data_IF_213224318003
#
_entry.id   IF_213224318003
#
_cell.length_a   1.000
_cell.length_b   1.000
_cell.length_c   1.000
_cell.angle_alpha   90.00
_cell.angle_beta   90.00
_cell.angle_gamma   90.00
#
_symmetry.space_group_name_H-M   'P 1'
#
loop_
_entity.id
_entity.type
_entity.pdbx_description
1 polymer ?
#
# COMPACT_ATOMS: atom_id res chain seq x y z
N UNK A 1 -31.74 -18.91 0.62
CA UNK A 1 -30.54 -18.65 1.47
C UNK A 1 -28.73 -19.28 1.38
N UNK A 2 -29.55 -20.64 1.49
CA UNK A 2 -27.96 -21.64 1.46
C UNK A 2 -27.08 -21.74 0.23
N UNK A 3 -28.18 -21.59 -0.93
CA UNK A 3 -27.83 -21.99 -2.33
C UNK A 3 -26.94 -20.60 -2.83
N UNK A 4 -27.85 -19.67 -2.49
CA UNK A 4 -26.38 -18.20 -2.52
C UNK A 4 -25.57 -17.97 -1.78
N UNK A 5 -25.16 -18.49 -0.52
CA UNK A 5 -24.27 -18.20 0.15
C UNK A 5 -22.94 -19.19 -0.63
N UNK A 6 -23.34 -20.50 -0.70
CA UNK A 6 -22.30 -21.77 -1.27
C UNK A 6 -21.84 -21.40 -2.76
N UNK A 7 -22.77 -20.45 -3.74
CA UNK A 7 -22.43 -20.04 -4.71
C UNK A 7 -21.51 -18.71 -4.76
N UNK A 8 -21.34 -17.84 -3.95
CA UNK A 8 -20.24 -16.70 -3.66
C UNK A 8 -19.47 -17.32 -2.94
N UNK A 9 -18.58 -18.44 -2.23
CA UNK A 9 -17.60 -19.09 -2.47
C UNK A 9 -16.85 -18.67 -3.22
N UNK A 10 -15.28 -18.15 -3.28
CA UNK A 10 -14.85 -18.25 -2.04
C UNK A 10 -14.63 -16.46 -1.17
N UNK A 11 -15.84 -16.10 -1.15
CA UNK A 11 -16.32 -14.73 -0.11
C UNK A 11 -15.73 -15.03 0.68
N UNK A 12 -15.00 -13.56 0.98
CA UNK A 12 -14.66 -13.55 2.71
C UNK A 12 -16.08 -13.83 3.77
N UNK A 13 -16.03 -13.95 5.31
CA UNK A 13 -16.91 -13.62 6.01
C UNK A 13 -17.30 -12.37 6.28
N UNK A 14 -16.39 -11.15 6.01
CA UNK A 14 -16.59 -10.04 5.64
C UNK A 14 -17.54 -9.90 4.56
N UNK A 15 -17.57 -10.21 3.78
CA UNK A 15 -18.10 -9.88 2.33
C UNK A 15 -19.37 -10.37 2.56
N UNK A 16 -19.46 -11.85 2.97
CA UNK A 16 -20.84 -12.49 3.22
C UNK A 16 -21.89 -11.47 3.98
N UNK A 17 -21.38 -11.05 5.44
CA UNK A 17 -21.91 -10.34 6.23
C UNK A 17 -22.48 -9.07 5.59
N UNK A 18 -21.76 -8.16 5.17
CA UNK A 18 -21.93 -6.85 4.46
C UNK A 18 -23.02 -8.10 3.23
N UNK A 19 -23.19 -8.26 2.21
CA UNK A 19 -23.58 -8.94 1.47
C UNK A 19 -25.24 -9.17 2.36
N UNK A 20 -24.99 -10.50 3.20
CA UNK A 20 -25.91 -10.77 4.28
C UNK A 20 -27.73 -9.74 4.67
N UNK A 21 -26.83 -8.49 5.11
CA UNK A 21 -27.20 -7.09 5.70
C UNK A 21 -28.34 -6.10 4.60
N UNK A 22 -27.13 -6.11 3.20
CA UNK A 22 -27.76 -5.92 2.13
C UNK A 22 -28.76 -6.12 2.22
N UNK A 23 -29.19 -7.60 1.81
CA UNK A 23 -30.43 -8.34 1.35
C UNK A 23 -31.51 -8.26 2.70
N UNK A 24 -30.51 -8.50 3.98
CA UNK A 24 -32.08 -7.73 4.90
C UNK A 24 -32.23 -6.61 5.00
N UNK A 25 -31.97 -5.54 4.81
CA UNK A 25 -32.08 -4.30 4.77
C UNK A 25 -33.42 -4.34 3.41
N UNK A 26 -33.04 -4.89 1.94
CA UNK A 26 -34.27 -4.99 1.36
C UNK A 26 -35.26 -5.83 1.45
N UNK A 27 -35.18 -7.03 2.14
CA UNK A 27 -36.38 -7.60 2.68
C UNK A 27 -37.10 -6.38 3.61
N UNK A 28 -36.36 -5.87 4.70
CA UNK A 28 -37.09 -4.79 5.30
C UNK A 28 -38.02 -4.10 4.49
N UNK A 29 -37.15 -3.38 3.43
CA UNK A 29 -37.96 -2.37 3.10
C UNK A 29 -39.18 -2.77 1.88
N UNK A 30 -38.97 -4.44 2.01
CA UNK A 30 -40.26 -5.19 1.13
C UNK A 30 -41.33 -5.64 1.81
N UNK A 31 -41.06 -5.17 3.47
CA UNK A 31 -41.66 -6.36 4.69
C UNK A 31 -42.36 -7.95 4.07
N UNK A 32 -40.99 -8.77 3.47
CA UNK A 32 -41.05 -9.69 2.79
C UNK A 32 -39.68 -10.87 3.37
N UNK A 33 -39.79 -11.94 3.52
CA UNK A 33 -38.39 -12.58 3.85
C UNK A 33 -37.93 -13.02 2.40
N UNK A 34 -36.97 -13.31 2.33
CA UNK A 34 -36.61 -13.82 1.15
C UNK A 34 -36.84 -14.85 0.19
N UNK A 35 -37.21 -15.99 0.67
CA UNK A 35 -38.24 -16.87 0.23
C UNK A 35 -39.62 -16.45 -0.48
N UNK A 36 -40.29 -15.78 0.18
CA UNK A 36 -41.59 -15.37 -0.03
C UNK A 36 -41.28 -14.53 -1.40
N UNK A 37 -40.36 -13.58 -1.32
CA UNK A 37 -39.98 -12.61 -2.46
C UNK A 37 -39.33 -13.38 -3.76
N UNK A 38 -38.79 -14.85 -3.56
CA UNK A 38 -38.51 -15.25 -4.81
C UNK A 38 -39.88 -16.30 -5.61
N UNK A 39 -40.66 -16.76 -4.52
CA UNK A 39 -41.55 -17.49 -4.66
C UNK A 39 -42.99 -16.30 -5.77
N UNK A 40 -42.84 -15.38 -5.26
CA UNK A 40 -43.70 -13.77 -6.09
C UNK A 40 -43.11 -14.11 -7.34
N UNK A 41 -41.91 -13.96 -7.43
CA UNK A 41 -41.04 -13.59 -8.72
C UNK A 41 -41.50 -14.90 -9.65
N UNK A 42 -41.59 -15.95 -8.79
CA UNK A 42 -41.50 -17.24 -9.92
C UNK A 42 -42.92 -17.72 -10.01
N UNK A 43 -44.11 -16.86 -9.32
CA UNK A 43 -45.62 -16.87 -9.57
C UNK A 43 -45.78 -15.82 -10.92
N UNK A 44 -45.16 -14.32 -10.53
CA UNK A 44 -45.41 -13.88 -11.49
C UNK A 44 -44.85 -14.02 -13.09
N UNK A 45 -43.80 -14.80 -13.14
CA UNK A 45 -43.20 -15.51 -14.55
C UNK A 45 -43.65 -16.39 -15.19
N UNK A 46 -44.61 -16.97 -14.09
CA UNK A 46 -45.46 -18.32 -14.66
C UNK A 46 -46.94 -17.46 -15.31
N UNK A 47 -47.05 -16.55 -14.52
CA UNK A 47 -48.31 -15.64 -15.43
C UNK A 47 -48.28 -14.86 -16.46
N UNK A 48 -47.04 -14.10 -16.43
CA UNK A 48 -46.57 -13.23 -17.51
C UNK A 48 -44.52 -13.16 -17.79
N UNK A 49 -44.42 -13.58 -18.46
CA UNK A 49 -43.15 -14.11 -18.85
C UNK A 49 -42.17 -12.90 -18.84
N UNK A 50 -42.91 -11.90 -19.13
CA UNK A 50 -42.31 -10.58 -19.58
C UNK A 50 -42.11 -10.06 -18.31
N UNK A 51 -43.29 -10.50 -17.24
CA UNK A 51 -42.75 -9.61 -16.04
C UNK A 51 -42.12 -8.58 -15.19
N UNK A 52 -41.73 -7.76 -15.09
CA UNK A 52 -40.44 -6.94 -14.35
C UNK A 52 -40.56 -6.40 -13.23
N UNK A 53 -41.64 -6.90 -12.60
CA UNK A 53 -42.24 -6.45 -10.61
C UNK A 53 -40.91 -6.60 -9.81
N UNK A 54 -40.15 -7.53 -10.08
CA UNK A 54 -38.89 -7.16 -9.15
C UNK A 54 -37.62 -6.30 -9.43
N UNK A 55 -37.80 -6.15 -10.78
CA UNK A 55 -36.65 -5.19 -11.77
C UNK A 55 -37.12 -3.49 -11.19
N UNK A 56 -38.38 -3.98 -11.50
CA UNK A 56 -39.03 -2.07 -10.79
C UNK A 56 -38.88 -2.20 -9.43
N UNK A 57 -39.24 -2.51 -8.56
CA UNK A 57 -39.08 -3.03 -7.08
C UNK A 57 -37.62 -2.66 -6.30
N UNK A 58 -36.62 -3.42 -7.14
CA UNK A 58 -34.79 -3.37 -6.81
C UNK A 58 -34.89 -1.79 -7.37
N UNK A 59 -34.90 -1.08 -8.01
CA UNK A 59 -34.86 0.63 -8.72
C UNK A 59 -35.16 0.87 -7.86
N UNK A 60 -36.52 0.92 -7.33
CA UNK A 60 -37.42 1.58 -6.49
C UNK A 60 -36.69 1.50 -5.02
N UNK A 61 -35.91 0.68 -4.30
CA UNK A 61 -35.45 0.32 -3.64
C UNK A 61 -33.93 1.03 -3.64
N UNK A 62 -32.91 0.83 -4.82
CA UNK A 62 -31.84 2.21 -4.60
C UNK A 62 -32.11 3.49 -4.20
N UNK A 63 -33.50 4.01 -5.72
CA UNK A 63 -34.19 5.29 -5.72
C UNK A 63 -34.17 5.74 -4.14
N UNK A 64 -34.58 4.53 -2.92
CA UNK A 64 -35.01 5.00 -1.73
C UNK A 64 -33.70 4.83 -0.45
N UNK A 65 -32.34 4.72 -0.85
CA UNK A 65 -31.37 4.40 -0.04
C UNK A 65 -30.87 5.44 -0.32
N UNK A 66 -30.98 6.54 -2.11
CA UNK A 66 -30.08 7.35 -2.38
C UNK A 66 -30.76 8.53 -1.42
N UNK A 67 -32.51 8.72 -1.32
CA UNK A 67 -33.02 9.55 -0.60
C UNK A 67 -32.64 9.49 0.73
N UNK A 68 -32.86 8.90 1.15
CA UNK A 68 -32.32 8.36 2.68
C UNK A 68 -30.66 8.94 3.06
N UNK A 69 -29.75 9.39 1.65
CA UNK A 69 -28.75 10.19 1.80
C UNK A 69 -27.55 9.28 1.83
N UNK A 70 -27.17 7.95 1.39
CA UNK A 70 -26.52 7.10 1.32
C UNK A 70 -25.87 7.32 0.10
N UNK A 71 -24.38 7.33 0.09
CA UNK A 71 -23.79 7.01 -1.25
C UNK A 71 -24.14 7.14 -2.43
N UNK A 72 -23.95 7.02 -3.18
CA UNK A 72 -24.01 6.26 -4.59
C UNK A 72 -23.62 4.54 -4.84
N UNK A 73 -21.91 4.61 -4.81
CA UNK A 73 -21.33 3.58 -4.61
C UNK A 73 -22.04 2.79 -3.84
N UNK A 74 -22.93 3.11 -2.18
CA UNK A 74 -22.64 2.27 -1.34
C UNK A 74 -24.70 1.32 -1.89
N UNK A 75 -25.82 2.21 -2.14
CA UNK A 75 -26.37 2.01 -2.94
C UNK A 75 -26.46 0.68 -4.62
N UNK A 76 -25.40 1.52 -5.49
CA UNK A 76 -25.11 0.54 -6.36
C UNK A 76 -24.40 -1.20 -5.95
N UNK A 77 -23.49 -0.70 -4.60
CA UNK A 77 -23.32 -2.25 -3.88
C UNK A 77 -24.48 -3.14 -3.69
N UNK A 78 -25.42 -2.25 -3.02
CA UNK A 78 -26.59 -2.57 -1.92
C UNK A 78 -27.25 -3.42 -3.69
N UNK A 79 -27.66 -2.84 -4.47
CA UNK A 79 -28.06 -3.20 -6.07
C UNK A 79 -28.01 -4.48 -6.76
N UNK A 80 -26.34 -4.20 -6.43
CA UNK A 80 -25.99 -5.64 -7.22
C UNK A 80 -25.70 -6.44 -6.39
N UNK A 81 -25.51 -6.98 -4.69
CA UNK A 81 -25.78 -7.71 -4.24
C UNK A 81 -27.09 -8.43 -4.28
N UNK A 82 -28.32 -7.49 -3.93
CA UNK A 82 -29.74 -8.38 -4.56
C UNK A 82 -29.94 -8.92 -5.74
N UNK A 83 -29.54 -8.13 -7.05
CA UNK A 83 -29.52 -8.91 -8.32
C UNK A 83 -28.40 -10.55 -8.02
N UNK A 84 -27.42 -10.33 -7.23
CA UNK A 84 -26.36 -11.72 -7.07
C UNK A 84 -27.76 -12.68 -6.46
N UNK A 85 -28.51 -12.08 -5.51
CA UNK A 85 -29.38 -12.97 -4.87
C UNK A 85 -30.08 -13.57 -5.83
N UNK A 86 -30.87 -12.83 -6.82
CA UNK A 86 -31.70 -13.33 -7.77
C UNK A 86 -31.09 -14.34 -8.82
N UNK A 87 -30.25 -14.01 -9.22
CA UNK A 87 -29.31 -15.04 -10.27
C UNK A 87 -28.95 -16.16 -9.58
N UNK A 88 -28.75 -16.36 -8.11
CA UNK A 88 -27.86 -17.51 -8.00
C UNK A 88 -29.32 -18.58 -7.39
N UNK A 89 -30.16 -17.86 -7.17
CA UNK A 89 -31.40 -18.92 -6.88
C UNK A 89 -32.15 -18.79 -7.87
N UNK A 90 -31.46 -19.09 -9.13
CA UNK A 90 -32.43 -18.68 -10.90
C UNK A 90 -33.71 -18.46 -11.29
N UNK A 91 -33.29 -17.00 -10.50
CA UNK A 91 -34.39 -16.11 -10.65
C UNK A 91 -33.98 -14.63 -11.33
N UNK A 92 -33.30 -15.22 -12.00
CA UNK A 92 -32.09 -14.03 -12.92
C UNK A 92 -32.76 -12.72 -13.38
N UNK A 93 -32.55 -11.58 -12.50
CA UNK A 93 -33.25 -9.98 -12.88
C UNK A 93 -32.89 -10.15 -14.49
N UNK A 94 -33.55 -8.78 -15.42
CA UNK A 94 -32.96 -8.62 -16.65
C UNK A 94 -33.27 -6.79 -16.44
N UNK A 95 -32.69 -6.44 -16.77
CA UNK A 95 -32.56 -4.91 -16.94
C UNK A 95 -31.86 -4.63 -18.51
N UNK A 96 -33.14 -3.37 -19.32
CA UNK A 96 -32.46 -3.14 -20.10
C UNK A 96 -31.11 -2.09 -20.07
N UNK A 97 -30.80 -1.56 -19.21
CA UNK A 97 -29.90 -0.98 -18.42
C UNK A 97 -29.53 -1.25 -17.05
N UNK A 98 -28.23 -1.73 -16.97
CA UNK A 98 -27.96 -1.61 -15.75
C UNK A 98 -27.58 -0.27 -15.16
N UNK A 99 -27.96 -0.30 -13.75
CA UNK A 99 -27.30 1.29 -13.17
C UNK A 99 -25.85 1.32 -13.12
N UNK A 100 -24.80 2.09 -13.64
CA UNK A 100 -23.95 2.33 -13.75
C UNK A 100 -23.52 3.50 -13.10
N UNK A 101 -22.26 3.48 -12.40
CA UNK A 101 -21.78 4.59 -11.41
C UNK A 101 -20.99 5.69 -12.88
N UNK A 102 -21.58 7.08 -12.71
CA UNK A 102 -20.78 7.69 -13.46
C UNK A 102 -19.19 7.99 -13.13
N UNK A 103 -18.24 8.56 -13.53
CA UNK A 103 -17.02 8.61 -12.74
C UNK A 103 -17.74 10.40 -11.68
N UNK A 104 -18.12 10.79 -11.76
CA UNK A 104 -18.49 12.15 -10.84
C UNK A 104 -19.10 11.20 -9.79
N UNK A 105 -19.86 10.62 -10.02
CA UNK A 105 -20.36 9.41 -8.45
C UNK A 105 -19.56 8.83 -8.07
N UNK A 106 -17.80 8.48 -8.32
CA UNK A 106 -16.89 7.88 -7.61
C UNK A 106 -16.16 8.41 -6.95
N UNK A 107 -16.54 8.35 -6.25
CA UNK A 107 -15.32 9.19 -4.99
C UNK A 107 -14.32 7.80 -4.61
N UNK A 108 -13.46 8.39 -5.26
CA UNK A 108 -12.06 8.33 -5.46
C UNK A 108 -11.20 8.53 -3.69
N UNK A 109 -10.59 7.73 -3.19
CA UNK A 109 -9.53 8.19 -2.23
C UNK A 109 -8.85 8.97 -2.79
N UNK A 110 -8.42 10.36 -1.78
CA UNK A 110 -7.57 11.60 -2.02
C UNK A 110 -6.20 10.71 -2.78
N UNK A 111 -5.78 11.08 -3.80
CA UNK A 111 -4.23 11.14 -4.66
C UNK A 111 -3.78 12.00 -3.36
N UNK A 112 -2.19 11.79 -2.51
CA UNK A 112 -1.22 12.56 -1.73
C UNK A 112 -0.38 12.67 -2.34
N UNK A 113 0.15 14.17 -2.32
CA UNK A 113 1.37 14.66 -3.01
C UNK A 113 2.41 14.19 -2.13
N UNK A 114 3.98 14.12 -2.50
CA UNK A 114 5.03 14.10 -1.52
C UNK A 114 4.89 14.49 0.15
N UNK A 115 4.75 15.69 -0.76
CA UNK A 115 4.69 16.93 0.71
C UNK A 115 3.58 16.46 1.82
N UNK A 116 2.47 15.69 1.48
CA UNK A 116 1.24 15.45 2.02
C UNK A 116 1.91 13.70 3.18
N UNK A 117 2.74 12.95 2.53
CA UNK A 117 2.88 11.64 2.74
C UNK A 117 4.42 12.48 3.89
N UNK A 118 5.01 12.89 3.26
CA UNK A 118 5.97 13.58 4.44
C UNK A 118 5.56 14.31 5.60
N UNK A 119 4.35 14.85 5.35
CA UNK A 119 3.41 14.99 6.85
C UNK A 119 3.21 14.49 7.72
N UNK A 120 2.18 13.14 6.90
CA UNK A 120 1.62 11.86 7.67
C UNK A 120 3.20 10.78 8.30
N UNK A 121 4.15 10.99 7.91
CA UNK A 121 5.83 10.17 8.37
C UNK A 121 6.10 11.31 9.49
N UNK A 122 6.05 13.01 9.56
CA UNK A 122 6.39 13.85 10.46
C UNK A 122 5.68 13.76 12.02
N UNK A 123 4.15 13.38 11.50
CA UNK A 123 3.47 13.60 12.72
C UNK A 123 3.22 11.80 13.51
N UNK A 124 3.81 11.12 12.79
CA UNK A 124 3.71 9.64 13.22
C UNK A 124 4.73 9.43 14.91
N UNK A 125 3.67 9.41 15.87
CA UNK A 125 4.64 9.52 17.21
C UNK A 125 5.41 8.01 17.30
N UNK A 126 5.32 6.99 16.87
CA UNK A 126 6.21 6.02 17.09
C UNK A 126 6.84 5.10 15.14
N UNK A 127 7.24 3.82 15.49
CA UNK A 127 8.30 3.47 14.35
C UNK A 127 7.27 2.79 13.36
N UNK A 128 5.97 1.80 14.40
CA UNK A 128 5.20 1.14 14.07
C UNK A 128 4.73 1.92 13.48
N UNK A 129 3.64 3.11 13.19
CA UNK A 129 2.91 4.34 12.39
C UNK A 129 3.60 4.61 11.14
N UNK A 130 4.80 4.79 11.46
CA UNK A 130 5.83 5.63 10.75
C UNK A 130 6.31 4.09 9.27
N UNK A 131 6.45 3.21 10.00
CA UNK A 131 6.68 1.83 8.98
C UNK A 131 5.58 1.60 7.93
N UNK A 132 4.01 2.04 8.67
CA UNK A 132 2.86 1.52 8.29
C UNK A 132 2.29 3.03 6.78
N UNK A 133 3.17 4.16 7.21
CA UNK A 133 3.24 5.16 6.05
C UNK A 133 4.28 5.12 5.24
N UNK A 134 5.50 4.95 5.37
CA UNK A 134 6.61 4.59 4.32
C UNK A 134 5.94 3.00 3.38
N UNK A 135 5.59 2.09 4.32
CA UNK A 135 5.58 0.46 3.28
C UNK A 135 4.25 0.91 2.76
N UNK A 136 3.55 1.80 2.98
CA UNK A 136 1.77 2.13 2.12
C UNK A 136 2.17 2.61 0.98
N UNK A 137 3.04 3.60 1.27
CA UNK A 137 3.54 4.89 0.21
C UNK A 137 4.79 4.12 -0.81
N UNK A 138 5.96 3.14 -0.56
CA UNK A 138 6.54 2.68 -0.86
C UNK A 138 6.57 1.45 -2.11
N UNK A 139 5.45 0.50 -0.85
CA UNK A 139 5.25 -1.05 -2.04
C UNK A 139 3.91 -0.44 -2.46
N UNK A 140 2.99 0.30 -1.96
CA UNK A 140 1.49 0.25 -2.43
C UNK A 140 0.59 -1.07 -2.17
N UNK A 141 0.90 -1.70 -0.62
CA UNK A 141 0.62 -2.87 -0.32
C UNK A 141 -0.69 -2.15 0.40
N UNK A 142 -2.00 -3.15 -0.11
CA UNK A 142 -3.66 -3.12 -0.02
C UNK A 142 -3.40 -3.12 1.66
N UNK A 143 -4.55 -2.38 2.48
CA UNK A 143 -4.83 -2.57 3.70
C UNK A 143 -4.66 -4.04 4.08
N UNK A 144 -5.27 -5.52 3.04
CA UNK A 144 -5.30 -6.70 4.47
C UNK A 144 -3.93 -7.31 3.94
N UNK A 145 -2.81 -6.60 3.27
CA UNK A 145 -1.57 -7.17 2.85
C UNK A 145 -0.41 -6.62 3.68
N UNK A 146 -0.80 -4.97 4.51
CA UNK A 146 -0.20 -4.64 5.28
C UNK A 146 -0.70 -5.29 6.56
N UNK A 147 -1.72 -5.73 7.07
CA UNK A 147 -2.32 -6.48 8.35
C UNK A 147 -1.25 -7.86 7.84
N UNK A 148 -1.38 -8.85 6.97
CA UNK A 148 -0.54 -9.88 6.84
C UNK A 148 1.14 -9.88 6.55
N UNK A 149 1.80 -8.35 6.85
CA UNK A 149 2.99 -8.23 6.76
C UNK A 149 3.43 -9.14 7.70
N UNK A 150 5.09 -9.84 7.13
CA UNK A 150 5.39 -10.30 8.24
C UNK A 150 7.62 -10.18 7.90
N UNK A 151 8.56 -10.66 8.55
CA UNK A 151 9.65 -10.54 7.94
C UNK A 151 9.61 -11.82 6.81
N UNK A 152 9.05 -12.61 6.69
CA UNK A 152 9.41 -13.37 5.89
C UNK A 152 8.83 -13.23 4.58
N UNK A 153 8.23 -11.95 4.10
CA UNK A 153 8.08 -11.57 3.01
C UNK A 153 9.46 -10.80 2.65
N UNK A 154 10.25 -9.98 3.32
CA UNK A 154 11.03 -9.41 2.40
C UNK A 154 12.23 -10.67 1.76
N UNK A 155 12.82 -10.39 0.71
CA UNK A 155 13.52 -11.34 0.18
C UNK A 155 15.27 -10.92 1.16
N UNK A 156 15.93 -11.45 1.67
CA UNK A 156 17.01 -11.86 1.82
C UNK A 156 18.14 -11.78 1.04
N UNK A 157 18.12 -12.51 -0.18
CA UNK A 157 18.86 -12.77 -1.42
C UNK A 157 18.32 -13.56 -2.35
N UNK A 158 18.52 -12.93 -3.75
CA UNK A 158 18.14 -13.03 -5.08
C UNK A 158 19.20 -14.83 -5.33
N UNK A 159 18.28 -15.84 -5.36
CA UNK A 159 19.05 -17.37 -6.30
C UNK A 159 18.55 -17.51 -7.60
N UNK A 160 17.87 -16.38 -8.15
CA UNK A 160 17.11 -16.44 -9.48
C UNK A 160 16.24 -17.32 -9.43
N UNK A 161 15.67 -17.97 -8.20
CA UNK A 161 13.92 -19.00 -7.97
C UNK A 161 13.12 -17.22 -8.11
N UNK A 162 11.80 -17.45 -8.40
CA UNK A 162 10.95 -16.70 -8.60
C UNK A 162 10.64 -16.31 -7.24
N UNK A 163 10.83 -16.70 -5.92
CA UNK A 163 10.57 -16.32 -4.61
C UNK A 163 11.86 -16.01 -3.97
N UNK A 164 13.01 -16.18 -4.26
CA UNK A 164 14.32 -15.68 -3.57
C UNK A 164 14.37 -16.74 -2.34
N UNK A 165 15.13 -16.12 -1.52
CA UNK A 165 15.34 -16.62 -0.22
C UNK A 165 14.94 -15.89 0.60
N UNK A 166 14.01 -16.05 1.53
CA UNK A 166 13.65 -15.07 2.81
C UNK A 166 14.14 -14.34 3.84
N UNK A 167 14.00 -13.53 4.44
CA UNK A 167 14.33 -13.21 5.36
C UNK A 167 13.76 -14.49 6.62
N UNK A 168 14.59 -14.77 7.18
CA UNK A 168 14.50 -15.37 8.87
C UNK A 168 15.09 -14.73 10.06
N UNK A 169 15.93 -13.59 9.67
CA UNK A 169 15.94 -12.90 11.09
C UNK A 169 16.67 -11.64 10.73
N UNK A 170 16.81 -10.81 11.82
CA UNK A 170 17.08 -9.30 11.35
C UNK A 170 18.55 -8.69 11.02
N UNK A 171 19.44 -10.01 11.00
CA UNK A 171 20.88 -9.86 10.39
C UNK A 171 20.54 -10.08 8.67
N UNK A 172 19.39 -10.70 8.13
CA UNK A 172 19.31 -11.31 6.98
C UNK A 172 18.85 -9.51 6.35
N UNK A 173 17.80 -8.53 7.08
CA UNK A 173 17.97 -7.19 6.85
C UNK A 173 19.10 -6.56 6.06
N UNK A 174 20.00 -6.62 7.20
CA UNK A 174 21.30 -5.61 6.81
C UNK A 174 21.82 -5.62 5.60
N UNK A 175 21.36 -7.38 5.24
CA UNK A 175 22.27 -7.61 3.45
C UNK A 175 21.51 -7.62 2.24
N UNK A 176 20.30 -6.84 2.53
CA UNK A 176 19.41 -6.99 1.24
C UNK A 176 19.50 -5.09 0.12
N UNK A 177 19.12 -6.49 -1.35
CA UNK A 177 19.92 -6.01 -1.97
C UNK A 177 18.23 -4.45 -2.22
N UNK A 178 18.92 -3.15 -2.50
CA UNK A 178 17.99 -1.98 -1.90
C UNK A 178 17.73 -1.64 -3.82
N UNK A 179 16.29 -1.10 -4.60
CA UNK A 179 15.28 -1.83 -3.62
C UNK A 179 14.90 -3.08 -3.19
N UNK A 180 14.79 -3.43 -1.91
CA UNK A 180 14.45 -4.50 -0.98
C UNK A 180 12.99 -5.27 -1.85
N UNK A 181 13.41 -6.51 -2.44
CA UNK A 181 11.94 -6.99 -3.18
C UNK A 181 10.98 -7.45 -1.57
N UNK A 182 9.91 -7.65 -2.16
CA UNK A 182 8.80 -7.87 -1.21
C UNK A 182 7.91 -8.84 -1.84
N UNK A 183 7.62 -9.86 -1.13
CA UNK A 183 7.17 -11.07 -1.73
C UNK A 183 5.26 -10.81 -1.53
N UNK A 184 4.84 -11.25 -2.65
CA UNK A 184 3.13 -10.81 -2.00
C UNK A 184 2.38 -12.18 -1.95
N UNK A 185 2.78 -12.86 -0.86
CA UNK A 185 1.69 -14.37 -1.70
C UNK A 185 0.52 -14.02 -1.59
N UNK A 186 -0.41 -15.21 -2.01
CA UNK A 186 -1.84 -15.47 -1.97
C UNK A 186 -2.97 -15.08 -0.47
N UNK A 187 -2.22 -15.07 0.36
CA UNK A 187 -2.45 -14.32 1.73
C UNK A 187 -3.14 -13.07 1.78
N UNK A 188 -2.23 -12.40 1.22
CA UNK A 188 -2.74 -11.10 0.89
C UNK A 188 -4.03 -10.40 -0.34
N UNK A 189 -4.08 -11.70 -0.55
CA UNK A 189 -5.52 -11.43 -1.46
C UNK A 189 -6.88 -12.37 -0.83
N UNK A 190 -7.98 -11.63 -1.29
CA UNK A 190 -9.68 -12.35 -1.04
C UNK A 190 -9.69 -13.36 -2.19
N UNK A 191 -9.55 -13.08 -3.35
CA UNK A 191 -9.50 -13.47 -4.65
C UNK A 191 -8.66 -14.71 -4.78
N UNK A 192 -9.11 -15.84 -4.53
CA UNK A 192 -8.23 -16.93 -5.01
C UNK A 192 -7.69 -17.42 -6.44
N UNK A 193 -8.19 -16.16 -7.62
CA UNK A 193 -7.94 -16.13 -8.56
C UNK A 193 -6.39 -15.12 -8.93
N UNK A 194 -6.09 -14.75 -7.56
CA UNK A 194 -4.84 -13.69 -7.77
C UNK A 194 -3.57 -14.68 -7.43
N UNK A 195 -2.76 -14.53 -7.79
CA UNK A 195 -1.59 -15.31 -8.06
C UNK A 195 -0.43 -14.29 -6.87
N UNK A 196 0.62 -15.06 -6.98
CA UNK A 196 1.46 -14.24 -6.03
C UNK A 196 2.08 -13.31 -6.80
N UNK A 197 2.57 -12.35 -6.25
CA UNK A 197 3.27 -10.82 -6.67
C UNK A 197 4.37 -10.91 -6.66
N UNK A 198 5.29 -9.21 -6.24
CA UNK A 198 6.14 -8.84 -6.46
C UNK A 198 5.81 -7.42 -5.91
N UNK A 199 6.72 -6.33 -4.58
CA UNK A 199 7.09 -4.86 -4.97
C UNK A 199 8.16 -4.99 -4.53
N UNK A 200 8.46 -3.77 -4.05
CA UNK A 200 9.55 -3.28 -3.48
C UNK A 200 9.79 -2.45 -2.61
N UNK A 201 10.70 -1.92 -1.64
CA UNK A 201 10.65 -1.21 -1.01
C UNK A 201 11.87 -0.26 -0.95
N UNK A 202 11.89 0.83 -0.79
CA UNK A 202 13.52 1.84 -0.51
C UNK A 202 14.18 1.32 0.52
N UNK A 203 15.72 1.96 0.98
CA UNK A 203 15.95 1.64 2.04
C UNK A 203 16.14 2.08 3.30
N UNK A 204 15.20 3.80 3.17
CA UNK A 204 14.91 4.29 4.83
C UNK A 204 13.96 3.22 5.42
N UNK A 205 12.85 2.33 4.63
CA UNK A 205 12.21 1.77 5.41
C UNK A 205 13.20 0.39 5.43
N UNK A 206 13.52 -0.17 5.23
CA UNK A 206 14.53 -1.06 5.37
C UNK A 206 15.51 -0.92 7.28
N UNK A 207 15.70 0.82 6.75
CA UNK A 207 16.75 1.40 7.86
C UNK A 207 15.69 0.87 9.29
N UNK A 208 14.48 1.72 8.98
CA UNK A 208 13.83 2.08 10.04
C UNK A 208 12.91 0.32 11.08
N UNK A 209 12.61 -0.61 9.61
CA UNK A 209 11.95 -1.57 10.14
C UNK A 209 13.27 -2.36 10.80
N UNK A 210 14.56 -2.11 10.46
CA UNK A 210 15.71 -2.73 11.90
C UNK A 210 15.64 -2.61 12.84
N UNK A 211 15.66 -1.30 12.90
CA UNK A 211 15.51 -0.53 14.00
C UNK A 211 14.31 -0.45 14.68
N UNK A 212 13.31 -1.02 14.45
CA UNK A 212 11.85 -1.48 14.87
C UNK A 212 11.96 -2.38 15.39
N UNK A 213 12.82 -3.33 14.65
CA UNK A 213 12.71 -5.29 15.01
C UNK A 213 13.61 -4.85 16.01
N UNK A 214 15.15 -4.38 16.13
CA UNK A 214 15.72 -4.44 17.24
C UNK A 214 15.15 -4.05 19.00
N UNK A 215 14.24 -2.86 18.50
CA UNK A 215 13.15 -2.73 19.64
C UNK A 215 12.63 -3.39 20.47
N UNK A 216 11.94 -4.13 19.63
CA UNK A 216 10.98 -5.80 19.85
C UNK A 216 11.96 -6.79 20.67
N UNK A 217 12.96 -6.89 19.29
CA UNK A 217 14.18 -7.92 20.33
C UNK A 217 14.80 -7.61 21.35
N UNK A 218 14.92 -5.99 22.04
CA UNK A 218 15.66 -5.39 22.99
C UNK A 218 14.24 -5.99 24.20
N UNK A 219 13.16 -5.83 24.19
CA UNK A 219 11.82 -5.95 24.75
C UNK A 219 11.61 -7.58 24.99
N UNK A 220 12.12 -8.15 24.55
CA UNK A 220 12.45 -9.94 24.70
C UNK A 220 11.19 -10.96 23.48
N UNK A 221 11.21 -9.95 22.67
CA UNK A 221 10.13 -10.55 21.58
C UNK A 221 10.95 -11.56 20.52
N UNK A 222 10.67 -12.75 20.14
CA UNK A 222 11.31 -13.62 19.54
C UNK A 222 10.51 -13.37 17.85
N UNK A 223 12.11 -13.20 16.98
CA UNK A 223 11.75 -12.46 16.00
C UNK A 223 12.17 -13.15 15.13
N UNK A 224 11.23 -14.19 14.41
CA UNK A 224 11.72 -14.98 13.13
C UNK A 224 10.57 -14.47 11.75
N UNK A 225 10.95 -15.18 10.99
CA UNK A 225 10.36 -15.39 9.49
C UNK A 225 8.34 -14.97 9.67
N UNK A 226 8.12 -15.83 10.52
CA UNK A 226 6.65 -15.58 10.86
C UNK A 226 6.03 -14.33 12.17
N UNK A 227 7.15 -13.44 12.24
CA UNK A 227 7.12 -12.26 13.24
C UNK A 227 5.97 -11.03 12.14
N UNK A 228 5.24 -10.81 12.53
CA UNK A 228 4.05 -9.40 12.17
C UNK A 228 5.22 -8.58 11.95
N UNK A 229 4.84 -7.86 10.81
CA UNK A 229 5.66 -6.62 11.00
C UNK A 229 4.89 -4.86 11.69
N UNK A 230 3.61 -4.89 11.53
CA UNK A 230 2.60 -4.40 12.85
C UNK A 230 1.76 -5.30 13.69
N UNK A 231 2.84 -6.02 14.50
CA UNK A 231 2.14 -6.54 15.52
C UNK A 231 0.78 -6.10 16.21
N UNK A 232 0.37 -6.72 17.09
CA UNK A 232 -0.82 -6.41 18.34
C UNK A 232 -0.74 -7.67 18.94
N UNK A 233 -0.76 -7.51 20.30
CA UNK A 233 0.00 -8.57 21.33
C UNK A 233 -1.54 -8.91 22.25
N UNK A 234 -1.81 -10.38 22.08
CA UNK A 234 -2.68 -10.72 22.72
C UNK A 234 -2.39 -11.38 24.20
N UNK A 235 -2.20 -10.75 25.42
CA UNK A 235 -1.66 -11.25 26.59
C UNK A 235 -2.61 -11.66 27.62
N UNK A 236 -2.28 -13.33 27.83
CA UNK A 236 -2.94 -13.46 29.07
C UNK A 236 -2.32 -12.95 30.21
N UNK A 237 -2.83 -12.08 31.34
CA UNK A 237 -1.98 -12.21 32.43
C UNK A 237 -2.76 -12.28 34.16
N UNK A 238 -2.05 -12.55 34.59
CA UNK A 238 -2.97 -13.01 36.39
C UNK A 238 -2.68 -11.86 36.92
N UNK A 239 -3.90 -11.24 37.22
CA UNK A 239 -4.14 -9.90 38.76
C UNK A 239 -3.52 -10.23 39.74
N UNK A 240 -2.74 -9.71 40.16
CA UNK A 240 -1.86 -9.74 41.61
C UNK A 240 -2.59 -9.92 42.98
N UNK A 241 -3.25 -9.17 43.36
CA UNK A 241 -4.39 -8.78 44.21
C UNK A 241 -5.36 -9.90 44.12
N UNK A 242 -5.76 -10.39 43.15
CA UNK A 242 -7.05 -11.41 43.11
C UNK A 242 -6.55 -12.35 42.27
N UNK A 243 -5.60 -13.15 42.21
CA UNK A 243 -5.30 -13.91 40.98
C UNK A 243 -6.20 -14.44 39.65
N UNK A 244 -7.29 -13.37 39.43
CA UNK A 244 -7.87 -13.49 38.35
C UNK A 244 -7.46 -13.41 36.96
N UNK A 245 -7.32 -14.55 36.38
CA UNK A 245 -6.66 -14.39 34.90
C UNK A 245 -7.78 -13.22 33.78
N UNK A 246 -6.63 -12.79 33.11
CA UNK A 246 -7.37 -11.54 32.27
C UNK A 246 -6.73 -11.86 30.75
N UNK A 247 -7.57 -11.49 29.48
CA UNK A 247 -6.93 -11.53 28.45
C UNK A 247 -7.10 -10.08 27.82
N UNK A 248 -6.04 -9.71 27.32
CA UNK A 248 -6.23 -8.29 26.64
C UNK A 248 -5.20 -7.97 25.94
N UNK A 249 -5.41 -7.28 24.98
CA UNK A 249 -4.71 -6.58 23.85
C UNK A 249 -3.96 -5.52 24.04
N UNK A 250 -2.35 -5.52 23.32
CA UNK A 250 -1.39 -4.59 24.03
C UNK A 250 -0.84 -4.31 22.90
N UNK A 251 -0.28 -2.71 22.74
CA UNK A 251 0.38 -2.25 21.73
C UNK A 251 2.32 -2.50 21.81
N UNK A 252 2.35 -3.04 22.93
CA UNK A 252 3.61 -2.99 23.24
C UNK A 252 3.89 -4.81 23.98
N UNK A 253 5.19 -5.23 23.48
CA UNK A 253 5.09 -6.87 23.87
C UNK A 253 5.81 -6.29 25.34
N UNK A 254 5.04 -7.59 26.08
CA UNK A 254 5.99 -7.66 27.85
C UNK A 254 6.21 -9.19 28.00
N UNK A 255 7.16 -9.59 28.34
CA UNK A 255 7.77 -10.49 28.50
C UNK A 255 6.95 -11.76 29.45
N UNK A 256 6.38 -13.27 29.48
CA UNK A 256 6.39 -13.55 30.54
C UNK A 256 7.08 -13.65 31.49
N UNK A 257 6.10 -13.23 32.58
CA UNK A 257 6.63 -13.18 34.08
C UNK A 257 6.62 -11.74 34.46
N UNK A 258 7.20 -10.79 33.67
CA UNK A 258 6.91 -9.33 33.91
C UNK A 258 5.68 -8.79 34.19
N UNK A 259 5.43 -7.76 35.10
CA UNK A 259 4.66 -7.02 35.83
C UNK A 259 4.24 -5.74 35.14
N UNK A 260 3.01 -6.11 34.69
CA UNK A 260 2.39 -4.81 33.98
C UNK A 260 1.05 -4.10 34.23
N UNK A 261 0.79 -3.24 34.41
CA UNK A 261 -0.64 -2.45 34.55
C UNK A 261 -1.77 -3.08 34.00
N UNK A 262 -2.85 -3.18 34.13
CA UNK A 262 -4.18 -4.39 33.05
C UNK A 262 -5.36 -3.80 33.98
N UNK A 263 -5.77 -2.83 32.34
CA UNK A 263 -7.42 -2.67 32.89
C UNK A 263 -8.29 -4.09 33.45
N UNK A 264 -8.69 -3.96 34.61
CA UNK A 264 -10.02 -5.15 35.27
C UNK A 264 -11.19 -4.67 35.43
N UNK A 265 -11.91 -4.88 34.88
CA UNK A 265 -13.45 -4.50 35.06
C UNK A 265 -14.04 -5.37 36.16
N UNK A 266 -14.29 -4.59 37.37
CA UNK A 266 -14.79 -5.00 38.47
C UNK A 266 -16.47 -4.49 38.07
N UNK A 267 -16.92 -5.77 38.24
CA UNK A 267 -18.60 -5.09 38.35
C UNK A 267 -19.22 -4.36 36.59
N UNK A 268 -20.37 -4.11 37.17
CA UNK A 268 -21.20 -3.51 35.48
C UNK A 268 -20.50 -2.75 34.98
N UNK A 269 -19.70 -1.19 35.52
CA UNK A 269 -19.03 -0.37 35.12
C UNK A 269 -17.57 0.23 34.72
N UNK A 270 -17.09 -0.37 36.25
CA UNK A 270 -15.81 -0.13 36.99
C UNK A 270 -14.65 -0.56 36.39
N UNK A 271 -13.40 0.03 35.90
CA UNK A 271 -12.48 -0.43 35.08
C UNK A 271 -11.01 0.39 35.99
N UNK A 272 -10.51 -0.60 36.76
CA UNK A 272 -9.78 -0.01 37.50
C UNK A 272 -7.95 -0.77 36.76
N UNK A 273 -7.07 -0.02 36.85
CA UNK A 273 -5.91 -0.77 36.57
C UNK A 273 -5.28 -1.55 37.81
N UNK A 274 -4.99 -2.30 37.59
CA UNK A 274 -4.42 -3.59 38.51
C UNK A 274 -2.79 -4.21 37.86
N UNK A 275 -2.01 -4.07 39.05
CA UNK A 275 -0.95 -5.42 38.78
C UNK A 275 -1.26 -6.41 38.52
N UNK A 276 -0.31 -6.48 37.49
CA UNK A 276 -0.82 -7.93 36.23
C UNK A 276 0.51 -8.73 36.07
N UNK A 277 0.86 -10.04 36.54
CA UNK A 277 2.10 -10.58 35.94
C UNK A 277 1.42 -11.29 34.54
N UNK A 278 2.52 -10.83 33.08
CA UNK A 278 2.33 -11.69 32.10
C UNK A 278 2.19 -13.05 32.22
N UNK A 279 1.22 -14.60 31.80
CA UNK A 279 1.58 -15.15 31.87
C UNK A 279 2.07 -15.79 30.81
N UNK A 280 1.40 -15.47 29.36
CA UNK A 280 1.61 -15.81 28.03
C UNK A 280 1.26 -14.48 27.17
N UNK A 281 1.96 -14.59 26.22
CA UNK A 281 1.92 -13.17 25.14
C UNK A 281 2.00 -13.90 23.95
N UNK A 282 1.10 -13.59 23.10
CA UNK A 282 1.63 -13.51 21.48
C UNK A 282 1.02 -12.61 20.63
N UNK A 283 2.20 -12.86 19.58
CA UNK A 283 1.60 -11.70 18.52
C UNK A 283 1.18 -11.89 17.57
N UNK A 284 0.05 -11.39 17.51
CA UNK A 284 -1.37 -11.09 16.32
C UNK A 284 -0.89 -9.80 15.33
N UNK A 285 -1.32 -9.94 14.14
CA UNK A 285 -1.28 -9.12 13.10
C UNK A 285 -1.85 -7.73 13.77
N UNK A 286 -1.86 -6.46 13.38
CA UNK A 286 -2.66 -5.59 13.39
C UNK A 286 -3.81 -5.25 12.44
N UNK A 287 -4.90 -5.66 12.61
CA UNK A 287 -6.29 -5.59 12.06
C UNK A 287 -6.73 -4.23 11.46
N UNK A 288 -7.26 -4.42 10.00
CA UNK A 288 -7.80 -3.15 9.47
C UNK A 288 -8.00 -2.03 9.89
N UNK A 289 -8.90 -2.65 11.02
CA UNK A 289 -9.38 -0.93 11.81
C UNK A 289 -8.54 -0.41 12.83
N UNK A 290 -7.08 -1.08 13.14
CA UNK A 290 -6.61 -0.32 13.47
C UNK A 290 -5.85 -0.05 12.83
N UNK A 291 -5.05 -0.28 11.46
CA UNK A 291 -4.93 0.54 10.28
C UNK A 291 -5.43 1.73 10.01
N UNK A 292 -6.31 1.69 9.80
CA UNK A 292 -7.07 3.15 9.56
C UNK A 292 -7.30 3.66 11.09
N UNK A 293 -7.36 3.35 11.87
CA UNK A 293 -7.09 4.47 12.86
C UNK A 293 -6.23 4.97 13.09
N UNK A 294 -5.13 4.25 12.74
CA UNK A 294 -3.98 4.96 12.68
C UNK A 294 -3.91 6.35 11.54
N UNK A 295 -4.62 6.35 10.39
CA UNK A 295 -4.70 7.13 9.23
C UNK A 295 -5.44 8.39 9.83
N UNK A 296 -7.04 8.03 10.42
CA UNK A 296 -7.70 8.40 10.91
C UNK A 296 -6.88 10.19 11.91
N UNK A 297 -6.26 9.25 12.69
CA UNK A 297 -5.18 9.91 13.96
C UNK A 297 -4.47 10.77 13.01
N UNK A 298 -3.79 10.16 12.33
CA UNK A 298 -2.83 11.31 11.22
C UNK A 298 -2.69 12.05 10.74
N UNK A 299 -4.35 12.03 9.88
CA UNK A 299 -4.59 12.59 9.27
C UNK A 299 -5.31 14.01 9.80
N UNK A 300 -5.62 14.11 11.05
CA UNK A 300 -6.38 15.12 12.11
C UNK A 300 -5.01 15.91 12.32
N UNK A 301 -3.80 15.12 12.91
CA UNK A 301 -2.58 15.93 13.26
C UNK A 301 -1.90 16.53 11.77
N UNK A 302 -1.80 16.15 11.11
CA UNK A 302 -1.19 16.87 9.69
C UNK A 302 -2.19 17.77 8.87
N UNK A 303 -3.34 17.77 9.37
CA UNK A 303 -4.28 18.66 8.75
C UNK A 303 -4.20 18.76 7.01
N UNK A 304 -4.84 17.72 6.86
CA UNK A 304 -4.79 16.98 5.64
C UNK A 304 -6.33 17.32 4.93
N UNK A 305 -5.97 18.33 4.29
CA UNK A 305 -7.02 18.58 3.48
C UNK A 305 -8.06 17.37 2.60
N UNK A 306 -9.28 17.16 2.36
CA UNK A 306 -9.56 16.27 1.31
C UNK A 306 -11.18 17.09 0.95
N UNK A 307 -11.82 17.53 -0.11
CA UNK A 307 -13.21 17.72 -0.12
C UNK A 307 -13.94 16.35 -0.29
N UNK A 308 -15.33 16.38 0.74
CA UNK A 308 -15.68 15.63 0.92
C UNK A 308 -16.86 15.18 -0.34
N UNK A 309 -16.95 15.79 -1.58
CA UNK A 309 -17.83 15.90 -2.80
C UNK A 309 -17.06 15.23 -3.92
N UNK A 310 -16.39 15.37 -3.99
CA UNK A 310 -15.18 14.59 -4.95
C UNK A 310 -14.21 13.77 -4.70
N UNK A 311 -13.86 13.25 -3.11
CA UNK A 311 -13.11 12.60 -2.86
C UNK A 311 -13.12 12.22 -1.12
N UNK A 312 -12.51 10.77 -1.34
CA UNK A 312 -12.85 10.38 0.32
C UNK A 312 -11.44 10.50 1.14
N UNK A 313 -11.57 10.71 2.49
CA UNK A 313 -10.80 10.88 2.90
C UNK A 313 -9.39 10.41 2.84
N UNK A 314 -7.87 10.44 4.04
CA UNK A 314 -6.49 9.65 3.83
C UNK A 314 -7.07 8.52 4.29
N UNK A 315 -6.39 7.53 3.71
CA UNK A 315 -6.49 6.33 4.15
C UNK A 315 -5.70 5.52 3.51
N UNK A 316 -5.30 4.28 3.97
CA UNK A 316 -4.02 3.23 3.58
C UNK A 316 -4.19 3.19 2.03
N UNK A 317 -5.41 3.58 1.45
CA UNK A 317 -5.60 3.06 -0.17
C UNK A 317 -4.86 4.10 -1.02
N UNK A 318 -4.92 5.73 0.31
CA UNK A 318 -4.24 6.58 -0.27
C UNK A 318 -2.46 6.80 -0.75
N UNK A 319 -2.19 6.04 -0.07
CA UNK A 319 -0.71 5.61 -0.32
C UNK A 319 -0.49 5.05 -1.33
N UNK A 320 -1.20 3.86 -2.00
CA UNK A 320 -1.21 3.14 -2.94
C UNK A 320 -1.07 3.61 -4.17
N UNK A 321 -2.22 4.48 -3.59
CA UNK A 321 -2.07 6.11 -5.28
C UNK A 321 -1.75 6.97 -5.46
N UNK A 322 -0.58 6.74 -4.43
CA UNK A 322 0.38 7.63 -4.61
C UNK A 322 1.24 6.93 -5.02
N UNK A 323 2.03 5.76 -4.68
CA UNK A 323 2.79 5.10 -5.52
C UNK A 323 2.67 4.81 -7.08
N UNK A 324 1.23 4.60 -7.75
CA UNK A 324 0.85 4.27 -8.53
C UNK A 324 0.90 5.59 -9.73
N UNK A 325 0.46 6.67 -9.14
CA UNK A 325 0.55 7.82 -9.21
C UNK A 325 2.47 8.28 -9.55
N UNK A 326 3.28 8.23 -8.44
CA UNK A 326 4.51 8.57 -8.57
C UNK A 326 5.28 7.44 -9.68
N UNK A 327 5.22 6.14 -9.97
CA UNK A 327 5.70 5.45 -10.93
C UNK A 327 4.78 6.01 -11.96
N UNK A 328 3.83 6.71 -12.63
CA UNK A 328 3.17 7.14 -13.66
C UNK A 328 4.15 8.34 -14.52
N UNK A 329 3.59 9.41 -13.31
CA UNK A 329 4.61 10.64 -13.13
C UNK A 329 6.25 9.96 -13.69
N UNK A 330 6.97 9.28 -13.30
CA UNK A 330 8.04 9.00 -13.40
C UNK A 330 8.55 7.91 -14.78
N UNK A 331 7.11 8.18 -15.73
CA UNK A 331 7.06 7.75 -17.24
C UNK A 331 7.27 5.80 -16.86
N UNK A 332 7.40 5.14 -15.78
CA UNK A 332 7.02 3.95 -15.84
C UNK A 332 5.47 3.57 -16.64
N UNK A 333 5.76 2.41 -17.34
CA UNK A 333 4.66 1.61 -18.23
C UNK A 333 4.00 1.10 -17.38
N UNK A 334 2.53 1.46 -17.18
CA UNK A 334 1.38 0.86 -16.83
C UNK A 334 1.75 -0.51 -16.74
N UNK A 335 1.89 -1.53 -17.27
CA UNK A 335 2.16 -3.39 -17.06
C UNK A 335 2.51 -3.08 -15.74
N UNK A 336 3.93 -2.61 -16.03
CA UNK A 336 4.81 -2.29 -15.09
C UNK A 336 5.07 -1.86 -13.49
N UNK A 337 3.85 -0.79 -14.04
CA UNK A 337 3.29 -0.39 -12.44
C UNK A 337 1.64 -0.87 -11.83
N UNK A 338 1.25 -1.42 -12.51
CA UNK A 338 0.07 -2.78 -12.48
C UNK A 338 0.81 -3.89 -11.62
N UNK A 339 2.14 -4.31 -12.42
CA UNK A 339 2.61 -5.68 -11.54
C UNK A 339 3.08 -5.01 -10.29
N UNK A 340 3.86 -4.14 -10.18
CA UNK A 340 4.65 -3.81 -8.99
C UNK A 340 3.18 -3.17 -8.02
N UNK A 341 2.58 -2.38 -8.03
CA UNK A 341 1.38 -2.55 -7.14
C UNK A 341 0.12 -4.07 -6.99
N UNK A 342 0.34 -4.99 -7.86
CA UNK A 342 -0.10 -6.13 -7.48
C UNK A 342 -1.60 -6.42 -7.81
N UNK A 343 -2.10 -5.08 -9.50
CA UNK A 343 -3.40 -5.03 -9.84
C UNK A 343 -3.36 -6.12 -11.01
N UNK A 344 -2.21 -6.38 -11.64
CA UNK A 344 -2.15 -7.49 -12.22
C UNK A 344 -1.97 -8.69 -12.32
N UNK A 345 -2.61 -9.55 -12.68
CA UNK A 345 -1.80 -10.91 -12.37
C UNK A 345 -0.61 -11.75 -13.66
N UNK A 346 -1.36 -10.84 -14.49
CA UNK A 346 -0.96 -10.76 -16.03
C UNK A 346 0.98 -10.28 -15.99
N UNK A 347 1.90 -11.33 -14.85
CA UNK A 347 3.02 -11.16 -15.91
C UNK A 347 3.14 -11.65 -17.62
N UNK A 348 2.41 -12.48 -18.07
CA UNK A 348 1.94 -12.62 -19.01
C UNK A 348 1.79 -12.20 -20.67
N UNK A 349 1.04 -10.59 -20.13
CA UNK A 349 0.70 -9.59 -21.38
C UNK A 349 1.62 -8.58 -21.73
N UNK A 350 3.02 -8.99 -22.00
CA UNK A 350 4.00 -7.97 -22.30
C UNK A 350 4.05 -7.87 -23.74
N UNK A 351 4.07 -7.04 -24.31
CA UNK A 351 4.63 -6.72 -25.79
C UNK A 351 5.58 -7.67 -26.63
N UNK A 352 6.92 -8.16 -25.58
CA UNK A 352 7.40 -8.72 -25.82
C UNK A 352 7.40 -9.94 -26.27
N UNK A 353 6.11 -10.49 -26.48
CA UNK A 353 5.80 -12.44 -26.33
C UNK A 353 6.27 -13.13 -25.59
N UNK A 354 7.19 -12.52 -24.90
CA UNK A 354 8.04 -12.67 -23.65
C UNK A 354 6.53 -13.85 -22.93
N UNK A 355 6.33 -14.90 -22.25
CA UNK A 355 5.48 -15.20 -20.97
C UNK A 355 5.73 -14.60 -19.85
N UNK A 356 6.49 -13.66 -19.42
CA UNK A 356 6.59 -13.68 -18.22
C UNK A 356 7.76 -12.06 -18.00
N UNK A 357 7.29 -11.05 -17.70
CA UNK A 357 8.17 -9.97 -17.35
C UNK A 357 9.74 -10.40 -16.57
N UNK A 358 10.72 -9.65 -16.73
CA UNK A 358 11.92 -10.48 -16.06
C UNK A 358 12.17 -9.29 -15.03
N UNK A 359 12.29 -9.91 -13.45
CA UNK A 359 12.30 -8.97 -12.09
C UNK A 359 13.16 -8.17 -12.06
N UNK A 360 14.42 -8.56 -12.96
CA UNK A 360 15.40 -7.45 -13.28
C UNK A 360 14.60 -5.99 -13.53
N UNK A 361 13.76 -6.40 -15.27
CA UNK A 361 13.21 -5.39 -15.48
C UNK A 361 12.17 -4.33 -14.54
N UNK A 362 11.35 -5.54 -13.78
CA UNK A 362 10.31 -4.49 -12.54
C UNK A 362 11.09 -3.98 -11.72
N UNK A 363 12.49 -4.39 -11.33
CA UNK A 363 12.98 -3.62 -9.94
C UNK A 363 13.61 -2.32 -10.54
N UNK A 364 14.67 -2.39 -12.32
CA UNK A 364 14.49 -1.16 -13.02
C UNK A 364 13.93 -0.01 -13.42
N UNK A 365 12.44 -0.80 -13.68
CA UNK A 365 11.63 0.54 -13.59
C UNK A 365 11.01 1.22 -12.38
N UNK A 366 11.16 0.21 -11.67
CA UNK A 366 11.12 0.91 -9.53
C UNK A 366 11.97 1.85 -9.34
N UNK A 367 13.42 1.14 -10.00
CA UNK A 367 14.83 2.23 -9.29
C UNK A 367 14.82 3.37 -10.09
N UNK A 368 14.48 3.42 -11.64
CA UNK A 368 13.75 4.57 -11.94
C UNK A 368 13.22 6.08 -10.94
N UNK A 369 12.35 5.35 -10.75
CA UNK A 369 11.36 6.73 -9.99
C UNK A 369 11.35 6.26 -8.64
N UNK A 370 12.65 5.66 -7.90
CA UNK A 370 12.83 5.89 -6.40
C UNK A 370 13.17 6.88 -5.49
N UNK A 371 13.99 8.28 -6.43
CA UNK A 371 13.93 9.63 -5.92
C UNK A 371 12.72 10.39 -6.03
N UNK A 372 11.88 9.46 -6.34
CA UNK A 372 10.23 10.36 -6.28
C UNK A 372 9.70 9.82 -5.10
N UNK A 373 9.57 8.43 -5.16
CA UNK A 373 8.64 7.32 -4.17
C UNK A 373 8.98 7.93 -2.88
N UNK A 374 10.63 7.66 -3.03
CA UNK A 374 11.19 7.77 -1.23
C UNK A 374 10.30 8.75 -0.94
N UNK A 375 9.92 8.86 0.68
CA UNK A 375 9.69 9.54 1.63
C UNK A 375 10.87 10.82 2.19
N UNK A 376 11.85 10.12 2.79
CA UNK A 376 12.37 10.35 3.53
C UNK A 376 13.34 11.21 2.23
N UNK A 377 14.34 11.84 3.28
CA UNK A 377 15.56 12.16 1.88
C UNK A 377 16.99 11.01 2.18
N UNK A 378 17.19 10.72 3.29
CA UNK A 378 18.10 9.68 3.13
C UNK A 378 18.25 8.67 1.85
N UNK A 379 17.04 8.42 1.48
CA UNK A 379 16.75 8.19 0.04
C UNK A 379 16.67 8.96 -0.99
N UNK A 380 16.28 10.16 -1.34
CA UNK A 380 16.72 10.88 -2.27
C UNK A 380 18.23 10.76 -2.63
N UNK A 381 18.86 10.19 -2.22
CA UNK A 381 20.02 9.59 -2.68
C UNK A 381 21.17 10.55 -2.62
N UNK A 382 23.03 9.60 -1.94
CA UNK A 382 23.80 9.93 -1.91
C UNK A 382 24.23 10.19 -3.82
N UNK A 383 23.19 9.80 -4.54
CA UNK A 383 23.23 9.65 -6.04
C UNK A 383 23.06 11.11 -6.30
N UNK A 384 21.95 11.95 -6.27
CA UNK A 384 22.07 13.65 -6.20
C UNK A 384 23.04 13.86 -5.72
N UNK A 385 23.57 13.90 -4.37
CA UNK A 385 25.04 14.51 -3.88
C UNK A 385 25.83 14.43 -4.33
N UNK A 386 26.00 12.92 -5.26
CA UNK A 386 27.37 12.86 -5.81
C UNK A 386 27.43 12.94 -6.89
N UNK A 387 26.27 13.16 -7.39
CA UNK A 387 25.96 13.92 -9.28
C UNK A 387 26.48 14.82 -8.95
N UNK A 388 25.73 15.80 -7.76
CA UNK A 388 26.37 17.43 -8.02
C UNK A 388 27.31 17.76 -7.24
N UNK A 389 28.70 16.61 -6.78
CA UNK A 389 29.97 16.82 -5.96
C UNK A 389 30.79 16.15 -7.89
N UNK A 390 30.35 14.81 -8.54
CA UNK A 390 30.64 14.98 -9.66
C UNK A 390 30.71 16.55 -10.66
N UNK A 391 29.68 17.05 -10.57
CA UNK A 391 29.16 18.06 -11.49
C UNK A 391 30.28 19.34 -10.89
N UNK A 392 29.95 19.62 -9.74
CA UNK A 392 31.43 20.31 -9.39
C UNK A 392 32.85 20.05 -9.57
N UNK A 393 32.95 19.17 -9.87
CA UNK A 393 34.68 18.45 -9.69
C UNK A 393 34.63 18.49 -11.19
N UNK A 394 33.95 18.58 -11.82
CA UNK A 394 33.87 18.35 -13.65
C UNK A 394 33.83 19.52 -14.05
N UNK A 395 33.31 20.58 -13.47
CA UNK A 395 33.13 22.16 -13.43
C UNK A 395 34.62 22.82 -13.45
N UNK A 396 35.16 22.37 -12.08
CA UNK A 396 36.24 22.90 -11.74
C UNK A 396 37.80 22.60 -12.70
N UNK A 397 37.52 21.04 -12.86
CA UNK A 397 38.77 20.73 -14.10
C UNK A 397 38.56 21.13 -15.26
N UNK A 398 37.40 21.45 -15.74
CA UNK A 398 36.56 22.23 -17.38
C UNK A 398 37.34 23.42 -17.38
N UNK A 399 36.70 24.87 -15.74
CA UNK A 399 37.80 25.84 -15.78
C UNK A 399 39.37 25.66 -15.66
N UNK A 400 39.69 24.52 -15.11
CA UNK A 400 41.69 24.82 -14.98
C UNK A 400 41.67 24.13 -16.55
N UNK A 401 40.97 23.30 -17.33
CA UNK A 401 41.29 23.26 -18.70
C UNK A 401 41.41 24.44 -19.97
N UNK A 402 40.63 25.21 -19.42
CA UNK A 402 40.34 26.31 -20.10
C UNK A 402 41.37 27.56 -19.90
N UNK A 403 41.86 27.27 -18.93
CA UNK A 403 42.77 28.29 -18.05
C UNK A 403 44.07 28.29 -18.61
N UNK A 404 44.13 26.58 -18.64
CA UNK A 404 45.51 25.94 -19.49
C UNK A 404 45.50 26.34 -21.13
N UNK A 405 44.77 25.96 -21.60
CA UNK A 405 44.30 26.56 -22.91
C UNK A 405 44.49 27.84 -23.04
N UNK A 406 44.15 28.97 -22.67
CA UNK A 406 44.30 29.97 -22.81
C UNK A 406 45.55 30.22 -22.63
N UNK A 407 46.52 30.37 -21.54
CA UNK A 407 48.03 30.70 -21.32
C UNK A 407 48.52 29.73 -22.30
N UNK A 408 48.60 28.60 -23.11
CA UNK A 408 49.08 28.01 -24.27
C UNK A 408 48.60 28.85 -25.38
N UNK A 409 47.70 29.55 -25.58
CA UNK A 409 46.93 30.48 -27.07
C UNK A 409 47.90 31.41 -26.92
N UNK A 410 48.19 32.09 -26.16
CA UNK A 410 48.92 33.90 -25.21
C UNK A 410 50.07 32.98 -25.49
N UNK A 411 50.96 32.12 -24.70
CA UNK A 411 52.63 31.51 -25.18
C UNK A 411 52.87 31.43 -26.49
N UNK A 412 51.69 30.35 -27.89
CA UNK A 412 51.92 30.44 -28.28
C UNK A 412 51.79 31.44 -29.64
N UNK A 413 50.48 32.27 -29.44
CA UNK A 413 50.55 33.87 -30.34
C UNK A 413 51.92 34.78 -29.59
N UNK A 414 52.83 34.53 -28.78
CA UNK A 414 54.20 35.24 -28.63
C UNK A 414 55.02 34.50 -29.42
N UNK A 415 54.97 33.12 -29.53
CA UNK A 415 56.02 32.24 -30.19
C UNK A 415 55.70 32.88 -31.96
N UNK A 416 54.65 32.98 -31.96
CA UNK A 416 54.31 33.23 -33.50
C UNK A 416 54.64 34.87 -34.10
N UNK A 417 54.11 35.58 -33.31
CA UNK A 417 54.58 37.33 -33.20
C UNK A 417 56.19 36.91 -33.55
N UNK A 418 57.14 36.35 -32.45
CA UNK A 418 58.44 36.31 -32.87
C UNK A 418 58.89 36.05 -33.56
N UNK A 419 58.71 35.03 -34.34
CA UNK A 419 58.95 34.28 -35.43
C UNK A 419 58.37 35.02 -36.67
N UNK A 420 57.58 36.16 -36.28
CA UNK A 420 56.93 36.59 -37.63
C UNK A 420 58.53 37.89 -37.55
N UNK A 421 58.30 38.84 -36.35
CA UNK A 421 59.35 39.29 -36.29
C UNK A 421 61.21 38.98 -36.76
N UNK A 422 61.39 37.84 -36.23
CA UNK A 422 62.39 37.24 -36.56
C UNK A 422 62.51 36.84 -38.77
N UNK A 423 61.51 36.27 -39.32
CA UNK A 423 61.11 36.40 -40.53
C UNK A 423 61.61 37.54 -40.86
N UNK A 424 60.58 39.05 -40.87
CA UNK A 424 60.85 40.08 -41.14
C UNK A 424 62.13 40.49 -41.48
N UNK A 425 63.01 40.54 -39.84
CA UNK A 425 64.51 40.69 -39.85
C UNK A 425 65.17 40.24 -41.22
N UNK A 426 64.98 38.62 -41.20
CA UNK A 426 66.17 38.10 -42.85
C UNK A 426 65.67 38.09 -43.74
N UNK A 427 64.63 38.65 -44.19
CA UNK A 427 63.90 39.30 -45.72
C UNK A 427 65.06 40.63 -45.45
N UNK A 428 64.81 41.21 -44.61
CA UNK A 428 65.63 42.60 -44.53
C UNK A 428 67.04 42.25 -44.89
N UNK A 429 67.35 41.75 -44.37
CA UNK A 429 69.06 41.10 -44.40
C UNK A 429 69.09 41.03 -46.28
N UNK A 430 68.13 40.02 -46.72
CA UNK A 430 68.26 39.63 -47.95
C UNK A 430 68.33 40.59 -49.17
N UNK A 431 67.30 41.11 -48.73
CA UNK A 431 66.88 42.71 -50.10
C UNK A 431 68.16 43.66 -49.75
N UNK A 432 68.81 43.83 -48.87
CA UNK A 432 69.98 44.72 -49.00
C UNK A 432 71.30 44.31 -49.82
#
# INVERSE_FOLDING_TARGET
MKAWKSSLQPASIESWRHQKTDLRNYCLWREKDPDTILAERKANRAKDAEARLEEIGLQKYRESILKRGLAEGSAQKAFVTIFSFFKHNYQRLVFARFPALTLDQFKGAKRLKKEEVQRLYEFCGNHRDKLIVLGGAESGLRLRALEHFRLGCFVAREDGSREGVCCESIEDLKEVMIPCRVQLPKRFYTSQRKREGITFVCKDFIKLLIEYLEIRKKAGEPIDAKTPIFPTYKARMRVLSTGTIVTRQRDTWASPRSRVAASVTMGSNNVQLMDSEVLEIEPAPLVNEGIEGVFRRLRKKANIDFDPETERAVSPHSLRKYLHSTLDASGVNSVMVNVIIGHSNQIADHYSGRRNLDLEEIRHAYESAMHRIAVTEESNGPRVMKLERRVIEVEAYSKQLEEKLREERAGNNERLASLERQMVEILRKQGS
#
